data_IF_215050007266
#
_entry.id   IF_215050007266
#
_cell.length_a   1.000
_cell.length_b   1.000
_cell.length_c   1.000
_cell.angle_alpha   90.00
_cell.angle_beta   90.00
_cell.angle_gamma   90.00
#
_symmetry.space_group_name_H-M   'P 1'
#
loop_
_entity.id
_entity.type
_entity.pdbx_description
1 polymer ?
#
# COMPACT_ATOMS: atom_id res chain seq x y z
N UNK A 1 -32.53 -2.43 0.01
CA UNK A 1 -31.68 -3.83 0.65
C UNK A 1 -30.28 -4.15 0.14
N UNK A 2 -29.43 -3.55 0.12
CA UNK A 2 -28.09 -3.79 -0.68
C UNK A 2 -27.83 -5.29 -0.13
N UNK A 3 -27.41 -6.11 -1.37
CA UNK A 3 -27.23 -7.35 -1.33
C UNK A 3 -25.88 -7.54 0.00
N UNK A 4 -25.77 -8.35 0.79
CA UNK A 4 -24.74 -8.65 1.27
C UNK A 4 -24.14 -9.46 0.90
N UNK A 5 -23.14 -9.05 0.18
CA UNK A 5 -22.01 -10.37 -0.43
C UNK A 5 -21.57 -11.25 1.04
N UNK A 6 -22.20 -12.09 0.92
CA UNK A 6 -21.83 -13.58 1.57
C UNK A 6 -20.54 -14.24 1.00
N UNK A 7 -19.57 -13.99 1.30
CA UNK A 7 -18.49 -14.75 0.35
C UNK A 7 -17.14 -14.38 1.20
N UNK A 8 -16.39 -15.48 0.79
CA UNK A 8 -14.69 -15.61 1.67
C UNK A 8 -14.26 -14.03 1.05
N UNK A 9 -13.29 -13.59 1.94
CA UNK A 9 -12.59 -12.37 1.68
C UNK A 9 -11.32 -12.60 0.26
N UNK A 10 -10.84 -13.96 0.39
CA UNK A 10 -10.20 -14.81 -0.57
C UNK A 10 -11.13 -14.46 -2.25
N UNK A 11 -11.99 -14.63 -2.33
CA UNK A 11 -12.93 -14.39 -3.45
C UNK A 11 -13.05 -13.01 -4.35
N UNK A 12 -12.40 -12.17 -3.18
CA UNK A 12 -12.33 -10.68 -3.70
C UNK A 12 -11.43 -9.89 -4.13
N UNK A 13 -10.42 -9.96 -2.90
CA UNK A 13 -9.31 -9.82 -2.92
C UNK A 13 -8.11 -10.97 -3.27
N UNK A 14 -7.28 -10.14 -3.89
CA UNK A 14 -6.14 -10.54 -3.61
C UNK A 14 -4.80 -9.92 -3.34
N UNK A 15 -3.83 -10.27 -2.06
CA UNK A 15 -2.84 -9.77 -1.57
C UNK A 15 -1.51 -9.66 -2.14
N UNK A 16 -0.15 -8.57 -2.11
CA UNK A 16 0.79 -8.49 -2.58
C UNK A 16 1.29 -7.57 -2.36
N UNK A 17 2.56 -8.34 -1.81
CA UNK A 17 3.89 -6.51 -1.49
C UNK A 17 4.46 -6.12 -2.77
N UNK A 18 4.36 -4.63 -2.80
CA UNK A 18 5.01 -3.77 -3.58
C UNK A 18 5.94 -2.93 -2.95
N UNK A 19 7.10 -2.88 -3.50
CA UNK A 19 8.52 -2.00 -3.58
C UNK A 19 7.91 -0.78 -3.53
N UNK A 20 8.25 0.51 -2.81
CA UNK A 20 8.07 1.88 -3.18
C UNK A 20 9.46 2.59 -3.24
N UNK A 21 9.96 2.95 -3.86
CA UNK A 21 10.49 4.41 -3.72
C UNK A 21 10.30 5.46 -3.51
N UNK A 22 9.94 5.60 -2.00
CA UNK A 22 9.69 6.95 -1.28
C UNK A 22 10.75 8.62 -1.54
N UNK A 23 11.93 8.01 -2.86
CA UNK A 23 12.58 8.76 -2.70
C UNK A 23 11.77 10.38 -3.36
N UNK A 24 11.75 11.02 -2.74
CA UNK A 24 11.65 12.45 -3.35
C UNK A 24 12.28 13.19 -4.33
N UNK A 25 12.55 12.75 -5.09
CA UNK A 25 12.88 13.52 -6.33
C UNK A 25 12.84 14.56 -6.47
N UNK A 26 14.04 15.71 -6.01
CA UNK A 26 13.74 16.76 -6.42
C UNK A 26 13.24 17.28 -7.40
N UNK A 27 12.29 18.27 -7.20
CA UNK A 27 11.68 18.53 -8.94
C UNK A 27 12.69 19.47 -9.09
N UNK A 28 13.18 18.85 -10.15
CA UNK A 28 14.81 19.94 -11.00
C UNK A 28 13.80 20.84 -12.13
N UNK A 29 12.97 21.78 -11.55
CA UNK A 29 12.63 22.92 -12.17
C UNK A 29 14.12 23.49 -12.93
N UNK A 30 14.02 23.57 -14.74
CA UNK A 30 14.95 23.71 -14.99
C UNK A 30 14.98 25.56 -15.52
N UNK A 31 15.60 26.11 -14.21
CA UNK A 31 15.30 27.77 -14.16
C UNK A 31 16.67 28.09 -14.83
N UNK A 32 16.64 29.40 -15.79
CA UNK A 32 17.61 29.72 -16.91
C UNK A 32 18.14 30.56 -16.31
N UNK A 33 18.06 30.90 -14.93
CA UNK A 33 18.51 32.27 -13.92
C UNK A 33 19.48 31.93 -13.08
N UNK A 34 19.82 30.80 -13.00
CA UNK A 34 20.74 30.09 -11.45
C UNK A 34 21.75 29.71 -12.20
N UNK A 35 22.98 30.60 -12.59
CA UNK A 35 24.27 30.35 -12.87
C UNK A 35 25.24 29.21 -11.63
N UNK A 36 24.85 29.11 -10.44
CA UNK A 36 25.40 28.17 -9.50
C UNK A 36 24.68 28.47 -7.93
N UNK A 37 24.34 26.93 -7.74
CA UNK A 37 23.37 26.67 -5.89
C UNK A 37 25.00 25.61 -5.67
N UNK A 38 25.31 25.51 -4.45
CA UNK A 38 25.69 25.05 -3.49
C UNK A 38 24.32 23.51 -3.00
N UNK A 39 24.87 22.68 -3.60
CA UNK A 39 23.38 21.25 -3.28
C UNK A 39 23.10 21.28 -2.02
N UNK A 40 22.26 21.52 -1.59
CA UNK A 40 21.17 21.09 -0.38
C UNK A 40 21.86 20.08 0.02
N UNK A 41 22.43 20.37 0.94
CA UNK A 41 23.39 19.34 2.33
C UNK A 41 22.66 18.18 3.16
N UNK A 42 21.22 18.34 2.56
CA UNK A 42 20.07 17.07 3.35
C UNK A 42 20.48 16.05 2.31
N UNK A 43 20.60 14.94 3.29
CA UNK A 43 20.80 13.27 2.48
C UNK A 43 19.33 13.34 2.26
N UNK A 44 18.97 13.39 0.79
CA UNK A 44 17.95 12.48 0.31
C UNK A 44 17.61 11.30 0.99
N UNK A 45 17.11 10.93 2.37
CA UNK A 45 16.96 9.86 2.83
C UNK A 45 16.00 9.06 1.78
N UNK A 46 16.19 7.72 0.91
CA UNK A 46 15.67 7.34 -0.44
C UNK A 46 15.07 5.75 1.23
N UNK A 47 13.69 6.48 1.70
CA UNK A 47 12.88 5.47 2.05
C UNK A 47 12.61 4.22 1.69
N UNK A 48 13.23 3.07 1.16
CA UNK A 48 12.36 1.91 0.84
C UNK A 48 11.34 1.95 1.60
N UNK A 49 9.94 1.78 1.02
CA UNK A 49 8.91 1.44 2.02
C UNK A 49 8.50 0.39 0.86
N UNK A 50 8.05 -1.16 1.70
CA UNK A 50 7.24 -2.01 0.97
C UNK A 50 6.18 -1.98 1.77
N UNK A 51 5.28 -1.73 0.82
CA UNK A 51 3.41 -1.67 1.01
C UNK A 51 3.04 -3.42 0.89
N UNK A 52 2.10 -3.59 1.64
CA UNK A 52 0.70 -4.57 1.40
C UNK A 52 -0.28 -3.94 0.40
N UNK A 53 -0.37 -4.42 -0.24
CA UNK A 53 -2.07 -3.94 -0.82
C UNK A 53 -2.93 -5.35 -1.24
N UNK A 54 -4.08 -5.03 -0.82
CA UNK A 54 -5.22 -5.64 -1.38
C UNK A 54 -5.48 -4.94 -3.00
N UNK A 55 -5.73 -5.74 -3.63
CA UNK A 55 -6.29 -6.10 -5.68
C UNK A 55 -7.37 -6.63 -5.24
N UNK A 56 -8.73 -5.87 -5.79
CA UNK A 56 -10.11 -6.61 -6.35
C UNK A 56 -9.62 -6.95 -7.24
N UNK A 57 -10.07 -8.11 -7.58
CA UNK A 57 -10.55 -9.47 -8.88
C UNK A 57 -10.95 -9.14 -9.87
N UNK A 58 -11.94 -8.10 -9.32
CA UNK A 58 -13.03 -7.37 -11.08
C UNK A 58 -12.58 -6.54 -11.58
N UNK A 59 -11.61 -5.66 -10.84
CA UNK A 59 -10.93 -4.44 -11.21
C UNK A 59 -9.61 -4.11 -9.99
N UNK A 60 -8.21 -4.11 -11.37
CA UNK A 60 -6.93 -4.58 -11.15
C UNK A 60 -5.97 -3.11 -10.86
N UNK A 61 -7.22 -1.97 -11.02
CA UNK A 61 -6.78 -0.76 -10.87
C UNK A 61 -7.29 -0.40 -9.30
N UNK A 62 -7.95 -0.91 -8.98
CA UNK A 62 -9.02 -0.61 -7.40
C UNK A 62 -7.79 -1.59 -6.51
N UNK A 63 -6.85 -0.57 -6.03
CA UNK A 63 -6.18 -1.32 -5.05
C UNK A 63 -5.77 -0.42 -3.83
N UNK A 64 -6.13 -1.07 -2.67
CA UNK A 64 -5.99 -0.73 -1.29
C UNK A 64 -4.37 -0.97 -0.94
N UNK A 65 -4.09 0.08 0.21
CA UNK A 65 -2.80 -0.32 0.87
C UNK A 65 -3.33 -0.84 2.39
N UNK A 66 -2.89 -1.85 2.88
CA UNK A 66 -3.42 -2.18 3.97
C UNK A 66 -2.83 -1.76 5.25
N UNK A 67 -0.78 -1.81 4.61
CA UNK A 67 -0.21 -1.69 5.31
C UNK A 67 1.57 -1.30 5.02
N UNK A 68 2.17 -0.75 5.63
CA UNK A 68 3.67 -0.18 5.06
C UNK A 68 4.61 -0.76 6.34
N UNK A 69 5.82 -0.75 5.72
CA UNK A 69 6.84 -1.42 6.08
C UNK A 69 8.51 -0.46 5.74
N UNK A 70 9.38 -0.67 6.76
CA UNK A 70 10.69 -0.29 6.24
C UNK A 70 11.75 -1.53 5.88
N UNK A 71 11.12 -2.61 5.86
CA UNK A 71 11.76 -3.89 5.80
C UNK A 71 10.88 -4.90 4.91
N UNK A 72 11.34 -5.37 3.55
CA UNK A 72 10.71 -7.11 2.86
C UNK A 72 9.92 -7.64 3.94
N UNK A 73 11.45 -7.90 4.74
CA UNK A 73 11.12 -9.58 5.69
C UNK A 73 9.73 -8.98 6.42
N UNK A 74 9.62 -8.21 7.12
CA UNK A 74 8.53 -7.41 7.86
C UNK A 74 7.17 -7.54 7.07
N UNK A 75 6.91 -7.18 6.00
CA UNK A 75 5.92 -6.96 4.64
C UNK A 75 5.50 -7.98 4.19
N UNK A 76 6.48 -9.23 4.22
CA UNK A 76 6.20 -10.50 3.72
C UNK A 76 5.68 -11.44 5.17
N UNK A 77 6.24 -11.24 5.79
CA UNK A 77 5.71 -11.95 7.46
C UNK A 77 4.59 -11.57 8.09
N UNK A 78 3.86 -10.14 7.58
CA UNK A 78 2.72 -9.65 7.81
C UNK A 78 1.77 -9.84 6.72
N UNK A 79 2.07 -10.36 5.64
CA UNK A 79 1.24 -10.87 4.53
C UNK A 79 0.87 -11.73 4.48
N UNK A 80 1.53 -12.79 4.83
CA UNK A 80 1.21 -14.49 5.23
C UNK A 80 0.34 -14.32 6.28
N UNK A 81 -0.10 -13.68 7.38
CA UNK A 81 -0.80 -13.64 8.14
C UNK A 81 -1.90 -12.94 7.92
N UNK A 82 -2.10 -12.19 7.47
CA UNK A 82 -2.81 -11.13 6.46
C UNK A 82 -3.80 -12.49 5.38
N UNK A 83 -2.80 -13.48 4.11
CA UNK A 83 -3.33 -14.65 3.59
C UNK A 83 -4.19 -15.32 4.26
N UNK A 84 -3.88 -15.72 5.19
CA UNK A 84 -4.18 -17.18 6.42
C UNK A 84 -6.41 -16.18 6.61
N UNK A 85 -5.75 -14.95 6.88
CA UNK A 85 -7.32 -14.19 7.17
C UNK A 85 -8.15 -13.72 6.06
N UNK A 86 -7.33 -13.82 5.52
CA UNK A 86 -8.15 -13.62 3.70
C UNK A 86 -9.28 -14.77 3.56
N UNK A 87 -8.49 -15.69 4.29
CA UNK A 87 -8.80 -17.44 3.33
C UNK A 87 -10.00 -17.71 4.60
N UNK A 88 -9.97 -17.33 6.02
CA UNK A 88 -11.21 -17.27 7.22
C UNK A 88 -12.21 -16.72 7.21
N UNK A 89 -11.61 -15.19 7.23
CA UNK A 89 -12.92 -13.98 7.47
C UNK A 89 -13.62 -14.41 5.79
N UNK A 90 -14.64 -13.73 6.27
CA UNK A 90 -15.77 -12.57 5.15
C UNK A 90 -15.23 -11.49 4.67
N UNK A 91 -15.62 -11.10 3.38
CA UNK A 91 -14.88 -9.91 2.98
C UNK A 91 -15.56 -8.94 4.00
N UNK A 92 -16.74 -8.82 4.41
CA UNK A 92 -16.76 -7.35 5.36
C UNK A 92 -16.12 -7.29 6.53
N UNK A 93 -16.04 -8.54 7.04
CA UNK A 93 -14.78 -8.97 8.84
C UNK A 93 -13.69 -8.07 7.80
N UNK A 94 -13.04 -8.69 6.84
CA UNK A 94 -11.41 -8.27 6.23
C UNK A 94 -11.17 -7.36 6.33
N UNK A 95 -12.29 -6.45 5.72
CA UNK A 95 -12.46 -5.00 4.88
C UNK A 95 -12.46 -4.28 6.24
N UNK A 96 -13.24 -4.76 7.49
CA UNK A 96 -13.08 -3.70 9.05
C UNK A 96 -11.92 -3.84 9.82
N UNK A 97 -11.10 -5.29 9.83
CA UNK A 97 -9.94 -5.23 10.05
C UNK A 97 -8.39 -4.48 9.03
N UNK A 98 -8.72 -4.79 8.44
CA UNK A 98 -7.68 -4.59 7.35
C UNK A 98 -7.37 -2.74 6.30
N UNK A 99 -9.00 -2.58 6.57
CA UNK A 99 -9.20 -1.24 5.37
C UNK A 99 -9.12 0.46 6.23
N UNK A 100 -8.20 0.49 6.79
CA UNK A 100 -8.28 1.69 7.54
C UNK A 100 -8.85 3.44 7.48
N UNK A 101 -9.33 3.16 6.21
CA UNK A 101 -10.05 4.34 4.97
C UNK A 101 -11.65 4.07 5.64
N UNK A 102 -11.92 2.93 5.49
CA UNK A 102 -13.42 2.36 6.41
C UNK A 102 -13.77 2.73 7.72
N UNK A 103 -12.91 2.96 8.55
CA UNK A 103 -12.66 2.90 10.31
C UNK A 103 -13.24 4.74 10.26
N UNK A 104 -13.36 5.87 9.26
CA UNK A 104 -13.45 7.17 9.29
C UNK A 104 -14.57 7.90 8.52
N UNK A 105 -15.55 7.10 8.83
CA UNK A 105 -17.00 7.14 7.97
C UNK A 105 -17.92 6.93 8.82
#
# INVERSE_FOLDING_TARGET
>A
MGRKVIGNAGEFYRLRVKHVDEGDSPDLEWREDILWRRPPSERLTEEEVYRVEAVEFDNDDAITVLARFGSQDEAYAWLEAAQEDLGEMTNTEFEDAYFPQLLEQ
#
